data_IF_425024058582
#
_entry.id   IF_425024058582
#
_cell.length_a   1.000
_cell.length_b   1.000
_cell.length_c   1.000
_cell.angle_alpha   90.00
_cell.angle_beta   90.00
_cell.angle_gamma   90.00
#
_symmetry.space_group_name_H-M   'P 1'
#
loop_
_entity.id
_entity.type
_entity.pdbx_description
1 polymer ?
#
# COMPACT_ATOMS: atom_id res chain seq x y z
N UNK A 1 -20.28 -13.97 10.41
CA UNK A 1 -19.14 -14.42 9.74
C UNK A 1 -18.72 -15.59 10.64
N UNK A 2 -17.83 -17.03 9.94
CA UNK A 2 -17.17 -17.88 10.65
C UNK A 2 -15.85 -17.46 10.10
N UNK A 3 -14.86 -17.16 10.83
CA UNK A 3 -13.27 -17.22 11.21
C UNK A 3 -12.58 -18.52 10.33
N UNK A 4 -12.38 -18.78 9.51
CA UNK A 4 -11.43 -19.97 9.25
C UNK A 4 -9.79 -19.83 9.93
N UNK A 5 -9.30 -18.85 10.11
CA UNK A 5 -7.79 -18.46 10.44
C UNK A 5 -7.92 -17.37 10.62
N UNK A 6 -6.68 -16.95 11.55
CA UNK A 6 -6.81 -15.88 12.35
C UNK A 6 -4.93 -15.04 12.16
N UNK A 7 -4.61 -14.37 11.59
CA UNK A 7 -2.97 -13.94 11.45
C UNK A 7 -2.84 -11.95 12.26
N UNK A 8 -1.61 -12.41 13.01
CA UNK A 8 -1.38 -10.76 13.32
C UNK A 8 -0.56 -10.17 12.32
N UNK A 9 -0.43 -9.34 11.60
CA UNK A 9 0.75 -8.48 10.88
C UNK A 9 0.80 -7.35 12.22
N UNK A 10 2.53 -7.35 11.85
CA UNK A 10 3.18 -6.33 12.65
C UNK A 10 3.63 -5.42 11.61
N UNK A 11 3.01 -4.19 12.02
CA UNK A 11 3.99 -2.82 11.61
C UNK A 11 5.05 -2.45 12.63
N UNK A 12 6.11 -2.26 11.73
CA UNK A 12 7.34 -1.64 12.22
C UNK A 12 7.85 -0.24 12.25
N UNK A 13 8.15 0.64 12.51
CA UNK A 13 9.22 1.81 11.81
C UNK A 13 10.38 1.41 11.81
N UNK A 14 11.07 1.29 11.11
CA UNK A 14 12.67 1.27 10.43
C UNK A 14 13.57 2.11 10.11
N UNK A 15 14.84 1.98 10.41
CA UNK A 15 15.54 3.32 10.20
C UNK A 15 16.54 2.60 8.96
N UNK A 16 17.02 3.33 7.83
CA UNK A 16 17.73 2.71 6.77
C UNK A 16 18.82 3.15 7.20
N UNK A 17 20.28 2.38 7.15
CA UNK A 17 21.50 3.15 7.72
C UNK A 17 22.12 4.14 6.88
N UNK A 18 21.26 5.04 6.02
CA UNK A 18 20.99 6.20 5.73
C UNK A 18 20.11 7.37 6.15
N UNK A 19 19.63 6.88 7.25
CA UNK A 19 18.95 7.75 8.91
C UNK A 19 17.22 7.44 8.31
N UNK A 20 16.81 7.37 6.99
CA UNK A 20 15.24 7.57 6.68
C UNK A 20 14.59 6.46 6.99
N UNK A 21 13.53 6.36 7.77
CA UNK A 21 12.48 6.09 7.97
C UNK A 21 11.88 5.51 7.35
N UNK A 22 11.46 4.39 7.61
CA UNK A 22 10.45 3.34 6.45
C UNK A 22 9.69 2.64 7.21
N UNK A 23 8.34 2.48 7.08
CA UNK A 23 7.48 1.37 7.05
C UNK A 23 7.60 0.05 6.44
N UNK A 24 7.35 -0.99 7.67
CA UNK A 24 8.09 -2.52 7.35
C UNK A 24 6.78 -3.78 8.05
N UNK A 25 6.26 -4.15 7.04
CA UNK A 25 4.96 -5.14 7.38
C UNK A 25 5.48 -6.82 7.76
N UNK A 26 6.03 -7.00 8.59
CA UNK A 26 6.15 -8.08 9.22
C UNK A 26 5.19 -9.19 8.87
N UNK A 27 5.41 -10.61 7.90
CA UNK A 27 4.78 -11.42 7.36
C UNK A 27 5.00 -12.77 8.68
N UNK A 28 6.51 -12.97 8.18
CA UNK A 28 7.06 -14.02 8.73
C UNK A 28 8.59 -13.20 8.84
N UNK A 29 9.54 -14.56 9.33
CA UNK A 29 10.58 -13.96 9.79
C UNK A 29 11.60 -13.59 8.57
N UNK A 30 11.38 -14.56 7.60
CA UNK A 30 12.10 -14.48 6.53
C UNK A 30 10.85 -13.69 5.12
N UNK A 31 9.90 -13.00 5.53
CA UNK A 31 8.85 -12.47 4.93
C UNK A 31 8.66 -11.06 5.15
N UNK A 32 8.44 -9.98 4.49
CA UNK A 32 8.01 -8.84 4.97
C UNK A 32 7.79 -8.27 3.75
N UNK A 33 7.27 -7.43 3.96
CA UNK A 33 7.07 -6.11 3.07
C UNK A 33 7.54 -4.59 3.52
N UNK A 34 8.59 -3.66 2.95
CA UNK A 34 9.34 -2.75 2.77
C UNK A 34 8.96 -1.10 2.13
N UNK A 35 9.13 -0.66 2.40
CA UNK A 35 8.64 1.00 2.02
C UNK A 35 9.31 1.57 1.37
N UNK A 36 8.65 1.57 0.15
CA UNK A 36 9.48 2.38 -0.79
C UNK A 36 10.63 3.42 -0.19
N UNK A 37 11.81 3.42 -0.39
CA UNK A 37 12.35 4.60 0.00
C UNK A 37 12.15 5.94 -1.07
N UNK A 38 11.64 7.15 -0.13
CA UNK A 38 11.19 8.29 -1.49
C UNK A 38 12.42 9.03 -1.67
N UNK A 39 13.38 8.91 -0.97
CA UNK A 39 14.78 9.98 -1.02
C UNK A 39 15.58 9.01 -1.91
N UNK A 40 15.50 8.11 -2.13
CA UNK A 40 16.42 7.00 -2.94
C UNK A 40 16.07 8.09 -4.65
N UNK A 41 17.33 8.38 -5.16
CA UNK A 41 17.49 8.72 -6.82
C UNK A 41 17.09 7.03 -7.53
N UNK A 42 15.88 6.86 -7.43
CA UNK A 42 15.64 5.73 -9.00
C UNK A 42 13.97 6.04 -9.45
N UNK A 43 13.75 5.66 -10.23
CA UNK A 43 12.51 5.33 -10.97
C UNK A 43 11.36 5.49 -10.18
N UNK A 44 11.31 4.53 -9.49
CA UNK A 44 10.40 4.60 -8.46
C UNK A 44 10.65 5.11 -6.76
N UNK A 45 11.67 5.79 -6.57
CA UNK A 45 11.45 6.35 -5.33
C UNK A 45 11.22 7.94 -5.64
N UNK A 46 11.79 8.22 -7.03
CA UNK A 46 11.48 9.60 -7.44
C UNK A 46 9.50 9.55 -7.62
N UNK A 47 9.13 8.46 -8.37
CA UNK A 47 7.45 8.36 -8.34
C UNK A 47 6.66 8.29 -7.53
N UNK A 48 7.10 7.61 -6.09
CA UNK A 48 6.71 7.53 -4.72
C UNK A 48 6.72 8.91 -4.32
N UNK A 49 7.64 9.47 -4.45
CA UNK A 49 7.36 11.00 -3.83
C UNK A 49 7.30 12.25 -4.35
N UNK A 50 6.84 11.63 -5.46
CA UNK A 50 5.43 12.53 -6.32
C UNK A 50 4.30 11.84 -6.02
N UNK A 51 3.96 10.70 -5.89
CA UNK A 51 2.59 10.32 -5.55
C UNK A 51 1.84 11.05 -4.09
N UNK A 52 3.12 10.91 -2.92
CA UNK A 52 2.89 11.44 -1.84
C UNK A 52 2.54 12.99 -1.58
N UNK A 53 3.00 13.41 -2.61
CA UNK A 53 2.92 14.94 -2.44
C UNK A 53 0.95 14.94 -2.95
N UNK A 54 0.58 14.13 -3.73
CA UNK A 54 -0.91 14.79 -3.90
C UNK A 54 -2.00 13.72 -3.13
N UNK A 55 -1.13 11.96 -2.74
CA UNK A 55 -1.91 11.38 -1.93
C UNK A 55 -0.92 11.06 -0.79
N UNK A 56 -0.40 11.96 0.14
CA UNK A 56 0.25 11.62 1.54
C UNK A 56 -0.16 11.00 2.45
N UNK A 57 -0.93 9.62 2.42
CA UNK A 57 -1.24 8.78 2.54
C UNK A 57 -1.44 7.11 2.01
N UNK A 58 -0.49 7.58 0.76
CA UNK A 58 -0.08 6.65 -0.14
C UNK A 58 1.06 6.07 0.19
N UNK A 59 1.13 4.68 -0.04
CA UNK A 59 1.96 3.53 0.77
C UNK A 59 2.05 2.91 -0.05
N UNK A 60 3.72 2.35 -0.57
CA UNK A 60 4.06 1.15 -1.60
C UNK A 60 5.28 0.40 -0.65
N UNK A 61 4.81 -0.76 -0.72
CA UNK A 61 5.41 -1.85 -0.05
C UNK A 61 5.94 -2.36 -1.10
N UNK A 62 7.45 -3.13 -0.97
CA UNK A 62 8.59 -3.91 -1.79
C UNK A 62 8.27 -5.58 -0.88
N UNK A 63 7.97 -6.20 -1.87
CA UNK A 63 7.85 -7.49 -1.29
C UNK A 63 9.44 -8.63 -0.91
N UNK A 64 9.88 -8.63 0.00
CA UNK A 64 10.96 -9.21 0.55
C UNK A 64 10.49 -10.79 1.02
N UNK A 65 11.59 -11.69 -0.03
CA UNK A 65 11.48 -13.21 1.02
C UNK A 65 12.77 -13.23 0.74
N UNK A 66 13.07 -14.18 1.73
CA UNK A 66 14.61 -14.94 1.78
C UNK A 66 15.68 -13.78 1.45
N UNK A 67 15.10 -12.62 1.89
CA UNK A 67 16.65 -11.75 1.58
C UNK A 67 16.20 -10.78 0.20
N UNK A 68 15.82 -11.59 -0.79
CA UNK A 68 15.66 -11.18 -1.99
C UNK A 68 14.01 -10.54 -2.03
N UNK A 69 14.14 -9.19 -3.46
CA UNK A 69 12.90 -8.69 -3.65
C UNK A 69 12.10 -9.85 -4.51
N UNK A 70 11.57 -9.92 -3.96
CA UNK A 70 10.24 -10.94 -5.12
C UNK A 70 9.94 -10.28 -6.32
N UNK A 71 9.19 -8.88 -6.27
CA UNK A 71 9.36 -8.21 -7.30
C UNK A 71 7.49 -7.73 -7.12
N UNK A 72 6.96 -8.53 -6.18
CA UNK A 72 5.66 -8.05 -5.82
C UNK A 72 5.43 -7.01 -5.11
N UNK A 73 4.16 -5.99 -5.24
CA UNK A 73 3.66 -4.91 -4.56
C UNK A 73 2.60 -4.50 -3.70
N UNK A 74 2.80 -3.92 -2.46
CA UNK A 74 1.60 -4.26 -1.67
C UNK A 74 0.94 -2.52 -1.79
N UNK A 75 0.30 -1.98 -3.00
CA UNK A 75 0.20 -0.55 -2.56
C UNK A 75 -1.13 -0.47 -1.84
N UNK A 76 -1.63 0.88 -1.13
CA UNK A 76 -2.47 1.50 -0.67
C UNK A 76 -2.67 3.03 0.04
N UNK A 77 -3.52 3.39 -0.32
CA UNK A 77 -3.82 4.61 0.55
C UNK A 77 -4.91 4.98 1.72
N UNK A 78 -5.18 5.63 2.76
CA UNK A 78 -5.88 6.03 3.40
C UNK A 78 -6.41 7.11 2.08
N UNK A 79 -7.91 7.23 2.13
CA UNK A 79 -9.04 7.92 1.54
C UNK A 79 -10.06 8.84 2.56
N UNK A 80 -10.37 9.57 2.43
CA UNK A 80 -11.83 10.36 2.95
C UNK A 80 -12.37 9.22 1.98
N UNK A 81 -14.09 9.67 2.42
CA UNK A 81 -15.02 8.58 1.40
C UNK A 81 -15.31 9.55 0.50
N UNK A 82 -15.57 10.92 0.53
CA UNK A 82 -15.59 11.64 -0.66
C UNK A 82 -14.37 11.81 -1.70
N UNK A 83 -13.28 11.36 -1.19
CA UNK A 83 -12.08 11.51 -2.16
C UNK A 83 -12.22 9.68 -3.12
N UNK A 84 -12.63 8.63 -2.35
CA UNK A 84 -12.54 7.12 -3.35
C UNK A 84 -12.85 7.32 -4.65
N UNK A 85 -14.23 8.30 -5.04
CA UNK A 85 -14.33 8.44 -6.88
C UNK A 85 -13.40 9.06 -7.01
N UNK A 86 -12.52 10.56 -7.21
CA UNK A 86 -11.55 11.14 -7.55
C UNK A 86 -10.36 9.84 -7.96
N UNK A 87 -10.36 9.16 -6.41
CA UNK A 87 -8.77 8.43 -6.90
C UNK A 87 -9.25 7.50 -7.96
N UNK A 88 -10.06 6.31 -7.69
CA UNK A 88 -10.62 5.42 -8.86
C UNK A 88 -10.92 6.03 -10.19
N UNK A 89 -11.19 7.19 -10.34
CA UNK A 89 -11.11 7.76 -11.90
C UNK A 89 -9.94 8.46 -12.07
N UNK A 90 -8.66 8.70 -11.09
CA UNK A 90 -8.06 8.89 -11.87
C UNK A 90 -6.89 7.67 -12.15
N UNK A 91 -7.68 6.19 -12.14
CA UNK A 91 -6.85 5.01 -12.29
C UNK A 91 -7.43 4.60 -13.56
N UNK A 92 -9.06 4.80 -13.04
CA UNK A 92 -9.67 3.54 -14.71
C UNK A 92 -10.21 4.57 -15.63
N UNK A 93 -9.69 4.52 -16.33
CA UNK A 93 -9.83 5.23 -17.60
C UNK A 93 -10.77 4.79 -18.50
N UNK A 94 -11.36 3.82 -18.30
CA UNK A 94 -12.61 3.12 -18.67
C UNK A 94 -14.25 3.21 -18.18
N UNK A 95 -14.84 4.03 -18.86
CA UNK A 95 -16.19 4.82 -19.00
C UNK A 95 -17.11 3.24 -18.49
N UNK A 96 -16.50 2.20 -18.69
CA UNK A 96 -17.70 1.07 -18.30
C UNK A 96 -17.84 0.74 -16.63
N UNK A 97 -16.59 1.13 -15.90
CA UNK A 97 -16.87 1.25 -14.51
C UNK A 97 -17.44 2.04 -13.98
N UNK A 98 -18.74 3.32 -14.26
CA UNK A 98 -19.41 3.65 -14.28
C UNK A 98 -21.04 2.97 -13.92
N UNK A 99 -21.03 1.77 -14.57
CA UNK A 99 -22.29 0.93 -14.91
C UNK A 99 -22.63 0.31 -13.70
N UNK A 100 -21.70 0.34 -12.92
CA UNK A 100 -21.69 -0.68 -11.37
C UNK A 100 -22.07 0.43 -10.13
N UNK A 101 -23.19 -0.29 -9.37
CA UNK A 101 -23.55 0.31 -8.19
C UNK A 101 -22.59 -0.54 -6.96
N UNK A 102 -22.23 0.69 -6.34
CA UNK A 102 -21.94 0.14 -4.82
C UNK A 102 -22.54 -0.29 -3.94
N UNK A 103 -22.53 -1.81 -4.30
CA UNK A 103 -22.96 -2.48 -3.08
C UNK A 103 -22.42 -3.15 -1.73
N UNK A 104 -22.75 -2.39 -0.85
CA UNK A 104 -21.92 -2.86 0.40
C UNK A 104 -22.27 -3.66 1.12
N UNK A 105 -21.82 -4.50 1.37
CA UNK A 105 -22.10 -5.69 2.69
C UNK A 105 -22.03 -5.27 3.44
N UNK A 106 -23.14 -5.55 4.62
CA UNK A 106 -23.01 -4.92 5.72
C UNK A 106 -22.29 -5.53 6.88
N UNK A 107 -21.46 -4.71 7.28
CA UNK A 107 -20.68 -5.25 8.42
C UNK A 107 -21.30 -5.32 9.92
N UNK A 108 -21.85 -6.35 10.03
CA UNK A 108 -22.78 -6.82 11.56
C UNK A 108 -21.70 -7.01 12.43
N UNK A 109 -21.94 -6.13 13.58
CA UNK A 109 -20.88 -5.62 14.65
C UNK A 109 -21.24 -6.79 15.53
#
# INVERSE_FOLDING_TARGET
MRVKESRELRLQKVVTKTGVELWRIVVAPNHFFLEQNPTKPSKYGTAYREIKKIYPDFYMFWEIKNDEYTGRLLTGTFLEKEDIDKFIDSILKEEDYKKYEDIKDEIIK
#
